data_IF_257655481731
#
_entry.id   IF_257655481731
#
_cell.length_a   1.000
_cell.length_b   1.000
_cell.length_c   1.000
_cell.angle_alpha   90.00
_cell.angle_beta   90.00
_cell.angle_gamma   90.00
#
_symmetry.space_group_name_H-M   'P 1'
#
loop_
_entity.id
_entity.type
_entity.pdbx_description
1 polymer ?
#
# COMPACT_ATOMS: atom_id res chain seq x y z
N UNK A 1 -3.19 -2.23 -3.84
CA UNK A 1 -3.08 -1.34 -3.65
C UNK A 1 -3.80 -0.60 -5.40
N UNK A 2 -3.83 0.87 -5.23
CA UNK A 2 -4.64 1.19 -6.85
C UNK A 2 -3.53 2.85 -6.67
N UNK A 3 -3.63 3.32 -7.88
CA UNK A 3 -3.52 4.72 -8.18
C UNK A 3 -4.50 5.04 -9.44
N UNK A 4 -4.22 6.95 -9.66
CA UNK A 4 -4.56 6.80 -10.79
C UNK A 4 -4.25 6.27 -12.39
N UNK A 5 -2.72 5.33 -12.11
CA UNK A 5 -2.77 4.64 -13.13
C UNK A 5 -2.62 3.46 -13.39
N UNK A 6 -2.97 2.42 -11.89
CA UNK A 6 -2.89 1.34 -12.23
C UNK A 6 -3.29 0.70 -10.96
N UNK A 7 -3.07 -0.68 -10.62
CA UNK A 7 -3.53 -1.13 -9.71
C UNK A 7 -2.97 -2.38 -9.30
N UNK A 8 -2.39 -2.86 -8.50
CA UNK A 8 -2.07 -4.21 -7.73
C UNK A 8 -2.80 -5.06 -7.58
N UNK A 9 -2.33 -6.45 -7.95
CA UNK A 9 -3.47 -7.84 -7.82
C UNK A 9 -4.00 -7.59 -6.28
N UNK A 10 -5.27 -8.03 -6.14
CA UNK A 10 -5.93 -8.14 -4.78
C UNK A 10 -5.48 -9.41 -4.19
N UNK A 11 -5.00 -9.04 -2.83
CA UNK A 11 -4.55 -9.93 -1.83
C UNK A 11 -5.53 -10.28 -0.72
N UNK A 12 -6.19 -11.61 -0.99
CA UNK A 12 -7.30 -12.02 -0.64
C UNK A 12 -6.89 -13.14 0.68
N UNK A 13 -7.17 -13.01 2.02
CA UNK A 13 -7.06 -13.80 3.69
C UNK A 13 -7.52 -14.59 3.49
N UNK A 14 -7.41 -15.89 3.80
CA UNK A 14 -8.06 -17.23 3.98
C UNK A 14 -8.90 -16.88 5.43
N UNK A 15 -9.97 -17.42 4.99
CA UNK A 15 -10.95 -17.62 5.79
C UNK A 15 -11.05 -17.70 7.38
N UNK A 16 -11.33 -16.42 8.11
CA UNK A 16 -10.78 -16.02 9.80
C UNK A 16 -9.96 -15.93 10.02
N UNK A 17 -8.60 -15.81 9.09
CA UNK A 17 -7.56 -15.01 9.12
C UNK A 17 -7.67 -13.06 9.33
N UNK A 18 -6.60 -12.84 10.72
CA UNK A 18 -6.68 -11.46 10.83
C UNK A 18 -5.57 -11.12 10.25
N UNK A 19 -5.24 -9.47 9.56
CA UNK A 19 -4.04 -9.03 9.53
C UNK A 19 -3.85 -8.40 10.86
N UNK A 20 -2.47 -9.04 11.35
CA UNK A 20 -1.29 -8.70 12.34
C UNK A 20 -0.51 -7.79 11.11
N UNK A 21 0.37 -7.04 12.31
CA UNK A 21 1.45 -6.39 11.46
C UNK A 21 2.11 -7.55 11.19
N UNK A 22 2.47 -8.44 11.68
CA UNK A 22 3.52 -9.53 11.13
C UNK A 22 2.96 -9.86 9.44
N UNK A 23 1.85 -10.31 9.85
CA UNK A 23 1.11 -11.05 8.36
C UNK A 23 1.03 -9.82 7.43
N UNK A 24 1.25 -8.72 7.67
CA UNK A 24 1.16 -7.68 6.69
C UNK A 24 2.21 -7.00 6.20
N UNK A 25 3.19 -7.10 7.11
CA UNK A 25 4.47 -6.97 6.76
C UNK A 25 4.97 -8.13 5.22
N UNK A 26 5.04 -9.05 6.23
CA UNK A 26 5.76 -10.25 4.97
C UNK A 26 4.69 -10.97 4.15
N UNK A 27 3.17 -11.24 3.73
CA UNK A 27 2.31 -11.41 2.99
C UNK A 27 2.54 -10.18 1.99
N UNK A 28 2.01 -8.88 2.65
CA UNK A 28 1.40 -8.14 2.04
C UNK A 28 2.87 -6.74 1.08
N UNK A 29 3.20 -6.29 2.20
CA UNK A 29 4.33 -5.44 1.91
C UNK A 29 5.32 -5.72 1.24
N UNK A 30 6.13 -6.87 1.50
CA UNK A 30 7.36 -7.34 0.67
C UNK A 30 6.83 -7.85 -0.31
N UNK A 31 5.62 -8.56 -0.34
CA UNK A 31 5.24 -9.34 -2.06
C UNK A 31 4.45 -8.30 -3.05
N UNK A 32 3.66 -7.90 -2.24
CA UNK A 32 2.67 -7.24 -3.02
C UNK A 32 2.73 -5.78 -3.38
N UNK A 33 3.15 -5.00 -2.30
CA UNK A 33 4.02 -3.93 -2.50
C UNK A 33 5.08 -3.59 -3.16
N UNK A 34 5.83 -4.23 -2.59
CA UNK A 34 7.14 -4.08 -4.08
C UNK A 34 7.31 -4.63 -5.01
N UNK A 35 6.25 -5.55 -5.28
CA UNK A 35 6.28 -5.98 -6.65
C UNK A 35 5.45 -5.34 -7.70
N UNK A 36 4.51 -4.20 -7.10
CA UNK A 36 3.44 -3.42 -7.77
C UNK A 36 4.84 -2.04 -8.11
N UNK A 37 5.14 -1.65 -7.13
CA UNK A 37 6.31 -0.23 -7.12
C UNK A 37 7.42 -0.69 -8.07
N UNK A 38 8.06 -1.91 -8.43
CA UNK A 38 8.83 -1.79 -8.97
C UNK A 38 9.10 -2.13 -10.62
N UNK A 39 7.35 -2.33 -11.01
CA UNK A 39 6.94 -2.60 -12.28
C UNK A 39 7.59 -1.70 -13.08
N UNK A 40 8.01 -1.87 -14.29
CA UNK A 40 8.82 -1.34 -15.26
C UNK A 40 7.89 -0.48 -16.56
N UNK A 41 6.99 -1.49 -17.11
CA UNK A 41 6.24 -0.96 -18.36
C UNK A 41 5.40 0.46 -18.10
N UNK A 42 5.78 1.05 -19.41
CA UNK A 42 4.81 1.83 -18.73
C UNK A 42 3.21 2.32 -19.73
N UNK A 43 3.03 1.36 -20.32
CA UNK A 43 1.62 1.15 -20.89
C UNK A 43 1.38 -0.29 -20.95
N UNK A 44 0.00 -0.74 -21.54
CA UNK A 44 -0.24 -2.42 -21.03
C UNK A 44 -0.94 -2.31 -19.91
N UNK A 45 -1.48 -3.52 -19.80
CA UNK A 45 -2.69 -3.64 -18.58
C UNK A 45 -2.47 -3.10 -17.51
N UNK A 46 -3.87 -2.70 -16.54
CA UNK A 46 -3.71 -2.34 -15.65
C UNK A 46 -2.81 -2.73 -14.39
N UNK A 47 -2.66 -3.85 -14.11
CA UNK A 47 -2.10 -5.13 -13.35
C UNK A 47 -0.37 -5.19 -13.48
N UNK A 48 0.06 -4.65 -14.96
CA UNK A 48 1.35 -5.13 -15.34
C UNK A 48 2.15 -3.62 -15.31
N UNK A 49 1.44 -2.52 -15.73
CA UNK A 49 2.04 -1.02 -15.76
C UNK A 49 2.38 -0.67 -14.36
N UNK A 50 3.45 0.30 -14.65
CA UNK A 50 4.19 1.35 -13.71
C UNK A 50 2.66 1.72 -12.84
N UNK A 51 3.14 1.97 -11.48
CA UNK A 51 1.99 2.32 -10.59
C UNK A 51 1.84 4.13 -10.84
N UNK A 52 2.81 4.42 -11.38
CA UNK A 52 2.56 6.27 -11.61
C UNK A 52 3.19 6.44 -12.65
N UNK A 53 3.26 7.10 -13.91
CA UNK A 53 4.02 7.91 -14.99
C UNK A 53 5.47 8.28 -14.32
N UNK A 54 4.98 9.06 -13.30
CA UNK A 54 6.88 9.23 -12.55
C UNK A 54 6.79 8.94 -10.93
N UNK A 55 7.71 7.43 -11.09
CA UNK A 55 7.83 6.93 -9.95
C UNK A 55 8.46 7.70 -8.68
N UNK A 56 9.41 8.72 -9.20
CA UNK A 56 9.81 9.38 -8.15
C UNK A 56 9.46 10.47 -6.97
N UNK A 57 7.63 10.27 -7.46
CA UNK A 57 7.18 11.33 -6.98
C UNK A 57 5.82 10.93 -5.98
N UNK A 58 5.78 9.10 -6.04
CA UNK A 58 4.91 8.45 -5.52
C UNK A 58 5.30 8.62 -3.82
N UNK A 59 3.65 8.71 -2.88
CA UNK A 59 3.70 8.46 -1.70
C UNK A 59 2.80 7.35 -1.45
N UNK A 60 3.13 6.69 -0.45
CA UNK A 60 2.38 5.28 -0.01
C UNK A 60 1.58 5.42 1.04
N UNK A 61 -0.14 5.57 0.52
CA UNK A 61 -0.94 6.11 1.84
C UNK A 61 -1.73 4.86 2.20
N UNK A 62 -1.85 4.99 3.52
CA UNK A 62 -2.86 3.71 4.16
C UNK A 62 -3.81 4.54 5.34
N UNK A 63 -4.79 4.16 5.97
CA UNK A 63 -5.33 4.51 7.02
C UNK A 63 -4.44 4.42 8.17
N UNK A 64 -5.33 4.65 8.89
CA UNK A 64 -4.64 4.36 10.74
C UNK A 64 -5.03 3.06 11.12
N UNK A 65 -5.00 1.44 10.60
CA UNK A 65 -5.09 0.89 11.52
C UNK A 65 -4.38 -0.04 12.42
N UNK A 66 -4.25 -0.93 13.54
CA UNK A 66 -3.66 -1.17 14.01
C UNK A 66 -2.16 -1.86 13.51
N UNK A 67 -2.46 -2.45 12.30
CA UNK A 67 -1.14 -3.53 11.43
C UNK A 67 -0.54 -2.43 10.81
N UNK A 68 -0.79 -1.11 9.87
CA UNK A 68 -0.33 -0.22 9.66
C UNK A 68 0.11 0.77 10.42
N UNK A 69 0.05 1.17 11.83
CA UNK A 69 0.75 1.77 12.94
C UNK A 69 1.35 1.00 13.49
N UNK A 70 1.75 -0.19 13.71
CA UNK A 70 2.51 -0.89 14.19
C UNK A 70 4.07 -0.63 13.94
N UNK A 71 4.80 -0.21 15.35
CA UNK A 71 6.07 0.34 14.67
C UNK A 71 7.10 -0.54 13.88
N UNK A 72 6.82 -1.46 13.96
CA UNK A 72 7.32 -2.52 12.79
C UNK A 72 7.53 -2.44 11.75
N UNK A 73 5.55 -2.26 11.35
CA UNK A 73 5.45 -1.53 10.14
C UNK A 73 6.03 -0.34 9.24
N UNK A 74 6.10 0.65 10.43
CA UNK A 74 6.64 1.90 10.41
C UNK A 74 7.96 2.21 10.02
N UNK A 75 8.49 1.17 10.78
CA UNK A 75 10.39 0.68 10.75
C UNK A 75 10.52 0.24 9.22
N UNK A 76 9.90 -0.51 8.92
CA UNK A 76 10.00 -1.07 7.50
C UNK A 76 9.46 -0.38 6.45
N UNK A 77 8.62 0.64 6.25
CA UNK A 77 8.03 1.34 5.42
C UNK A 77 8.71 2.31 5.19
N UNK A 78 9.78 3.19 6.42
CA UNK A 78 10.70 4.08 6.54
C UNK A 78 12.21 3.40 6.13
N UNK A 79 12.94 2.02 5.84
CA UNK A 79 13.50 1.55 5.06
C UNK A 79 13.64 1.80 3.95
N UNK A 80 12.45 1.07 3.42
CA UNK A 80 12.00 0.05 2.01
C UNK A 80 10.95 1.23 0.97
N UNK A 81 10.58 2.13 1.38
CA UNK A 81 9.63 3.28 0.75
C UNK A 81 9.86 4.57 0.67
N UNK A 82 10.36 4.94 -0.61
CA UNK A 82 10.35 6.55 -0.80
C UNK A 82 9.90 7.75 0.23
N UNK A 83 8.82 7.52 -0.33
CA UNK A 83 7.70 8.51 0.85
C UNK A 83 6.32 7.55 1.41
N UNK A 84 5.97 7.88 2.37
CA UNK A 84 4.72 7.03 3.03
C UNK A 84 4.25 7.73 4.19
N UNK A 85 3.29 8.33 4.24
CA UNK A 85 2.05 8.48 5.28
C UNK A 85 2.63 7.99 6.87
N UNK A 86 3.16 8.24 7.37
CA UNK A 86 3.28 8.27 8.27
C UNK A 86 2.24 7.82 9.79
N UNK A 87 2.49 6.76 10.80
CA UNK A 87 1.47 7.17 11.99
C UNK A 87 1.67 8.67 11.84
N UNK A 88 -0.05 8.40 12.43
CA UNK A 88 -0.76 10.13 12.87
C UNK A 88 -1.21 11.22 11.57
N UNK A 89 -0.42 10.93 10.02
CA UNK A 89 -0.66 11.75 9.02
C UNK A 89 -2.03 11.45 8.28
N UNK A 90 -2.59 10.18 8.84
CA UNK A 90 -4.52 9.84 8.36
C UNK A 90 -4.77 10.29 9.56
N UNK A 91 -6.29 11.27 9.51
CA UNK A 91 -7.01 11.39 10.20
C UNK A 91 -8.02 10.38 10.57
N UNK A 92 -7.69 9.91 11.91
CA UNK A 92 -8.95 8.95 12.50
C UNK A 92 -10.19 8.99 12.06
N UNK A 93 -11.50 8.14 11.90
CA UNK A 93 -12.38 8.07 11.27
C UNK A 93 -12.62 8.72 10.15
N UNK A 94 -11.92 8.72 9.23
CA UNK A 94 -11.80 9.89 8.27
C UNK A 94 -12.31 8.80 6.37
N UNK A 95 -13.41 7.76 6.85
CA UNK A 95 -12.80 7.18 5.45
C UNK A 95 -13.72 7.73 4.26
N UNK A 96 -14.24 8.85 4.91
CA UNK A 96 -14.66 9.72 3.30
C UNK A 96 -13.11 10.47 2.62
N UNK A 97 -12.57 10.41 2.98
CA UNK A 97 -11.29 11.03 2.86
C UNK A 97 -10.23 9.65 1.72
N UNK A 98 -10.65 8.48 1.77
CA UNK A 98 -9.67 7.48 1.43
C UNK A 98 -10.48 7.29 0.03
N UNK A 99 -9.94 7.42 -1.02
CA UNK A 99 -10.14 6.75 -2.47
C UNK A 99 -10.61 5.41 -2.44
N UNK A 100 -10.40 4.33 -1.76
CA UNK A 100 -10.55 3.34 -1.81
C UNK A 100 -11.92 2.49 -0.89
N UNK A 101 -12.71 3.73 -0.22
CA UNK A 101 -13.58 3.46 0.52
C UNK A 101 -14.77 3.99 -0.18
N UNK A 102 -14.66 4.92 -1.04
CA UNK A 102 -15.93 5.21 -2.15
C UNK A 102 -15.97 5.48 -3.30
N UNK A 103 -16.11 3.64 -3.28
CA UNK A 103 -15.53 3.32 -5.05
C UNK A 103 -16.73 2.80 -5.41
#
# INVERSE_FOLDING_TARGET
MMSFHALSDLHFLPPKQTVSADYYLKEFLEKTCLNALNRKPKKGDLLTRKMLPNMSKYIFQQDGAPAHSAKRTQDWCKENLKYFWGKGEWLANSPDLSPIENV
#
